data_IF_878265746042
#
_entry.id   IF_878265746042
#
_cell.length_a   1.000
_cell.length_b   1.000
_cell.length_c   1.000
_cell.angle_alpha   90.00
_cell.angle_beta   90.00
_cell.angle_gamma   90.00
#
_symmetry.space_group_name_H-M   'P 1'
#
loop_
_entity.id
_entity.type
_entity.pdbx_description
1 polymer ?
#
# COMPACT_ATOMS: atom_id res chain seq x y z
N UNK A 1 -12.94 -11.67 -13.16
CA UNK A 1 -11.92 -11.77 -11.80
C UNK A 1 -12.68 -12.78 -11.11
N UNK A 2 -12.24 -13.98 -10.83
CA UNK A 2 -12.94 -14.50 -9.49
C UNK A 2 -12.61 -14.15 -8.37
N UNK A 3 -12.20 -12.85 -7.75
CA UNK A 3 -12.06 -12.66 -6.77
C UNK A 3 -12.87 -13.12 -5.47
N UNK A 4 -12.69 -14.27 -4.42
CA UNK A 4 -13.72 -15.14 -3.61
C UNK A 4 -14.42 -13.85 -2.83
N UNK A 5 -15.46 -13.60 -3.42
CA UNK A 5 -16.69 -12.64 -2.96
C UNK A 5 -16.40 -12.94 -1.47
N UNK A 6 -15.52 -13.92 -0.79
CA UNK A 6 -16.16 -14.20 0.66
C UNK A 6 -14.41 -14.11 0.96
N UNK A 7 -13.78 -13.14 0.73
CA UNK A 7 -12.49 -13.12 1.81
C UNK A 7 -13.06 -11.74 3.10
N UNK A 8 -12.91 -12.67 3.93
CA UNK A 8 -12.77 -11.86 5.46
C UNK A 8 -11.95 -10.52 5.45
N UNK A 9 -12.47 -9.14 5.63
CA UNK A 9 -11.91 -7.57 5.73
C UNK A 9 -10.20 -8.11 6.85
N UNK A 10 -9.53 -8.17 6.18
CA UNK A 10 -8.25 -7.69 7.57
C UNK A 10 -8.30 -6.32 7.40
N UNK A 11 -7.85 -6.21 8.88
CA UNK A 11 -7.25 -5.36 9.88
C UNK A 11 -6.09 -5.02 10.50
N UNK A 12 -6.42 -3.17 9.99
CA UNK A 12 -4.32 -2.99 10.61
C UNK A 12 -4.98 -2.02 11.06
N UNK A 13 -4.04 -1.56 11.96
CA UNK A 13 -3.30 -0.26 12.61
C UNK A 13 -1.99 -0.20 12.65
N UNK A 14 -1.76 1.30 12.36
CA UNK A 14 -0.43 1.72 12.36
C UNK A 14 -0.91 3.70 12.94
N UNK A 15 0.60 3.62 13.27
CA UNK A 15 1.39 4.80 14.22
C UNK A 15 1.15 6.06 13.18
N UNK A 16 0.62 7.05 13.66
CA UNK A 16 0.98 8.71 13.14
C UNK A 16 1.18 9.38 13.57
N UNK A 17 2.44 10.37 13.34
CA UNK A 17 2.90 11.29 14.21
C UNK A 17 1.84 12.49 13.80
N UNK A 18 1.18 12.76 12.96
CA UNK A 18 0.28 13.58 13.07
C UNK A 18 -1.04 12.95 12.07
N UNK A 19 -2.19 13.43 12.67
CA UNK A 19 -3.40 12.82 12.58
C UNK A 19 -4.05 13.58 11.02
N UNK A 20 -4.11 14.33 11.06
CA UNK A 20 -4.45 15.31 9.87
C UNK A 20 -3.71 15.55 8.67
N UNK A 21 -2.85 15.28 8.73
CA UNK A 21 -1.59 15.56 8.12
C UNK A 21 -1.77 14.01 6.73
N UNK A 22 -1.42 13.19 7.74
CA UNK A 22 -1.88 11.65 7.25
C UNK A 22 -3.26 11.31 6.69
N UNK A 23 -4.70 11.98 7.25
CA UNK A 23 -6.01 11.60 7.13
C UNK A 23 -5.68 12.51 5.92
N UNK A 24 -4.92 13.38 5.40
CA UNK A 24 -5.47 14.21 3.80
C UNK A 24 -4.89 13.57 2.87
N UNK A 25 -3.52 12.58 3.22
CA UNK A 25 -2.88 11.57 2.72
C UNK A 25 -4.00 10.52 2.44
N UNK A 26 -4.21 10.02 3.27
CA UNK A 26 -5.06 8.43 2.49
C UNK A 26 -6.16 9.27 2.02
N UNK A 27 -7.12 10.26 2.02
CA UNK A 27 -8.29 10.62 1.87
C UNK A 27 -7.74 11.25 0.07
N UNK A 28 -7.15 12.21 0.41
CA UNK A 28 -6.86 12.88 -1.27
C UNK A 28 -5.78 12.17 -1.88
N UNK A 29 -4.30 12.16 -1.36
CA UNK A 29 -3.42 10.97 -1.78
C UNK A 29 -3.96 9.72 -2.68
N UNK A 30 -4.56 8.96 -1.67
CA UNK A 30 -4.66 7.44 -2.59
C UNK A 30 -5.96 6.97 -2.94
N UNK A 31 -7.01 8.48 -2.12
CA UNK A 31 -8.22 8.17 -2.46
C UNK A 31 -8.95 7.44 -2.04
N UNK A 32 -8.82 7.32 -0.46
CA UNK A 32 -9.43 5.99 -0.13
C UNK A 32 -10.57 6.67 1.06
N UNK A 33 -11.97 5.99 1.00
CA UNK A 33 -12.86 6.67 1.89
C UNK A 33 -12.74 6.49 3.49
N UNK A 34 -13.17 7.19 4.02
CA UNK A 34 -12.90 7.45 5.52
C UNK A 34 -13.97 6.72 5.89
N UNK A 35 -13.92 6.07 7.39
CA UNK A 35 -15.47 5.49 7.73
C UNK A 35 -15.04 6.65 9.43
N UNK A 36 -15.38 5.55 10.29
CA UNK A 36 -15.14 6.55 11.97
C UNK A 36 -13.80 7.23 12.17
N UNK A 37 -14.27 8.04 12.73
CA UNK A 37 -13.42 8.72 13.65
C UNK A 37 -13.20 9.21 14.89
N UNK A 38 -11.68 9.69 15.64
CA UNK A 38 -11.91 10.24 16.63
C UNK A 38 -11.03 11.24 16.85
N UNK A 39 -10.85 12.25 17.94
CA UNK A 39 -9.85 12.93 18.12
C UNK A 39 -7.66 12.35 17.72
N UNK A 40 -8.04 11.18 18.11
CA UNK A 40 -7.19 10.44 18.07
C UNK A 40 -6.63 9.24 16.85
N UNK A 41 -7.54 8.99 15.97
CA UNK A 41 -7.68 8.04 15.19
C UNK A 41 -8.96 7.89 13.65
N UNK A 42 -8.54 7.55 12.58
CA UNK A 42 -8.96 7.61 11.33
C UNK A 42 -9.45 5.99 10.98
N UNK A 43 -10.36 5.84 10.65
CA UNK A 43 -10.64 4.07 9.82
C UNK A 43 -10.70 4.44 8.59
N UNK A 44 -10.11 3.77 7.80
CA UNK A 44 -10.32 4.09 6.16
C UNK A 44 -11.25 2.72 5.41
N UNK A 45 -11.72 2.79 4.50
CA UNK A 45 -12.11 1.74 3.93
C UNK A 45 -10.85 1.22 2.71
N UNK A 46 -9.30 0.51 3.47
CA UNK A 46 -8.37 0.43 2.67
C UNK A 46 -8.87 -1.21 1.48
N UNK A 47 -9.53 -0.90 -0.05
CA UNK A 47 -9.61 -1.70 -0.51
C UNK A 47 -10.22 -2.94 -0.31
N UNK A 48 -11.31 -2.36 0.80
CA UNK A 48 -12.02 -3.52 1.25
C UNK A 48 -11.98 -4.18 2.03
N UNK A 49 -10.89 -3.45 2.93
CA UNK A 49 -9.93 -4.10 4.07
C UNK A 49 -9.97 -2.35 5.26
N UNK A 50 -10.11 -3.07 6.68
CA UNK A 50 -10.09 -1.83 7.43
C UNK A 50 -8.23 -1.63 7.95
N UNK A 51 -8.34 -0.41 7.52
CA UNK A 51 -7.22 0.44 8.17
C UNK A 51 -7.12 1.34 8.97
N UNK A 52 -6.63 1.68 10.32
CA UNK A 52 -6.95 2.40 11.44
C UNK A 52 -5.43 3.25 11.31
N UNK A 53 -5.51 4.65 11.44
CA UNK A 53 -3.94 5.56 11.58
C UNK A 53 -4.49 5.75 13.07
N UNK A 54 -3.66 5.81 13.75
CA UNK A 54 -3.73 6.32 15.80
C UNK A 54 -2.26 7.46 15.64
N UNK A 55 -2.73 8.29 16.35
CA UNK A 55 -2.12 9.25 16.53
C UNK A 55 -0.85 9.10 17.72
N UNK A 56 0.36 9.32 17.38
CA UNK A 56 1.42 8.95 19.03
C UNK A 56 2.37 9.46 18.39
N UNK A 57 2.91 9.59 19.54
CA UNK A 57 4.56 10.49 19.65
C UNK A 57 5.77 9.03 19.57
N UNK A 58 5.24 7.74 19.43
CA UNK A 58 6.15 6.57 19.54
C UNK A 58 6.03 6.24 18.38
N UNK A 59 7.24 6.06 17.37
CA UNK A 59 7.62 5.21 16.79
C UNK A 59 9.08 4.61 16.37
N UNK A 60 9.04 3.18 15.99
CA UNK A 60 10.01 2.51 15.50
C UNK A 60 10.52 2.43 14.37
N UNK A 61 11.39 2.79 14.20
CA UNK A 61 11.80 2.12 13.22
C UNK A 61 12.19 1.22 12.18
N UNK A 62 11.46 1.04 10.88
CA UNK A 62 11.98 -0.05 9.99
C UNK A 62 13.22 -0.64 9.92
N UNK A 63 12.68 -1.97 9.86
CA UNK A 63 14.09 -3.09 9.41
C UNK A 63 14.32 -2.33 7.74
N UNK A 64 15.35 -3.05 7.37
CA UNK A 64 15.34 -3.26 5.83
C UNK A 64 15.53 -4.77 5.45
N UNK A 65 14.91 -5.11 4.49
CA UNK A 65 15.70 -6.50 3.48
C UNK A 65 15.68 -6.20 2.42
N UNK A 66 16.92 -6.87 1.73
CA UNK A 66 17.11 -6.97 0.24
C UNK A 66 16.40 -7.55 -0.71
N UNK A 67 15.68 -7.46 -1.28
CA UNK A 67 15.00 -7.89 -2.51
C UNK A 67 15.38 -7.40 -3.97
N UNK A 68 15.58 -7.94 -5.04
CA UNK A 68 16.09 -7.63 -6.27
C UNK A 68 16.96 -6.77 -6.28
N UNK A 69 17.94 -6.56 -5.08
CA UNK A 69 18.84 -5.23 -5.08
C UNK A 69 18.06 -3.88 -4.51
N UNK A 70 16.83 -3.57 -3.80
CA UNK A 70 16.60 -3.01 -3.33
C UNK A 70 16.29 -3.19 -1.68
N UNK A 71 16.82 -2.18 -1.16
CA UNK A 71 16.53 -2.28 0.62
C UNK A 71 14.61 -1.97 0.67
N UNK A 72 14.19 -2.89 1.03
CA UNK A 72 12.77 -3.06 1.36
C UNK A 72 12.41 -2.68 2.70
N UNK A 73 11.63 -1.46 3.29
CA UNK A 73 11.82 -1.38 4.50
C UNK A 73 10.52 -2.72 4.68
N UNK A 74 10.80 -2.97 6.83
CA UNK A 74 9.92 -3.72 7.21
C UNK A 74 9.16 -3.48 8.48
N UNK A 75 7.94 -2.95 8.67
CA UNK A 75 6.93 -3.71 7.90
C UNK A 75 6.77 -2.38 7.04
N UNK A 76 5.99 -3.23 5.87
CA UNK A 76 5.14 -2.67 5.21
C UNK A 76 3.87 -3.21 4.87
N UNK A 77 3.16 -2.54 4.00
CA UNK A 77 1.84 -2.88 3.67
C UNK A 77 1.51 -2.54 2.58
N UNK A 78 0.18 -3.25 2.03
CA UNK A 78 -0.55 -2.59 0.84
C UNK A 78 -1.37 -3.84 0.30
N UNK A 79 -1.95 -3.44 -1.01
CA UNK A 79 -2.80 -4.89 -1.95
C UNK A 79 -2.12 -4.77 -3.44
N UNK A 80 -2.78 -6.16 -3.79
CA UNK A 80 -2.50 -6.46 -4.60
C UNK A 80 -3.42 -6.12 -5.70
N UNK A 81 -3.42 -5.60 -6.62
CA UNK A 81 -4.41 -4.76 -8.11
C UNK A 81 -4.13 -5.63 -8.62
N UNK A 82 -4.88 -5.28 -10.05
CA UNK A 82 -4.67 -5.42 -11.00
C UNK A 82 -3.88 -4.48 -12.52
N UNK A 83 -3.51 -4.98 -13.17
CA UNK A 83 -2.39 -3.98 -13.90
C UNK A 83 -3.00 -2.90 -14.30
N UNK A 84 -4.19 -2.78 -14.23
CA UNK A 84 -5.14 -0.90 -14.59
C UNK A 84 -5.00 -0.64 -13.49
N UNK A 85 -5.74 -1.36 -12.46
CA UNK A 85 -6.08 -0.49 -11.16
C UNK A 85 -4.56 -0.05 -10.60
N UNK A 86 -3.23 -1.26 -10.99
CA UNK A 86 -2.16 -0.37 -10.15
C UNK A 86 -1.64 0.87 -10.99
N UNK A 87 -1.64 1.10 -12.71
CA UNK A 87 -0.95 1.92 -13.35
C UNK A 87 -1.90 3.40 -12.79
N UNK A 88 -3.32 3.11 -12.81
CA UNK A 88 -4.18 4.60 -12.15
C UNK A 88 -3.73 4.89 -11.07
N UNK A 89 -3.33 4.13 -9.96
CA UNK A 89 -2.80 4.50 -8.53
C UNK A 89 -1.42 4.92 -8.85
N UNK A 90 -0.51 4.23 -9.58
CA UNK A 90 0.77 4.84 -10.09
C UNK A 90 0.88 6.52 -10.68
N UNK A 91 0.29 6.41 -11.53
CA UNK A 91 -0.23 7.86 -12.45
C UNK A 91 -0.75 9.14 -11.71
N UNK A 92 -1.84 8.92 -10.69
CA UNK A 92 -2.01 9.28 -9.65
C UNK A 92 -1.05 10.06 -8.58
N UNK A 93 -0.45 9.15 -8.06
CA UNK A 93 1.06 9.28 -7.26
C UNK A 93 1.57 10.07 -8.18
N UNK A 94 2.04 9.93 -9.20
CA UNK A 94 3.25 10.78 -9.87
C UNK A 94 2.60 12.01 -10.09
N UNK A 95 1.25 12.09 -10.49
CA UNK A 95 0.85 13.62 -10.57
C UNK A 95 0.53 14.50 -9.60
N UNK A 96 0.71 13.67 -7.95
CA UNK A 96 0.66 14.49 -6.16
C UNK A 96 2.12 14.48 -5.84
N UNK A 97 3.36 14.41 -7.40
CA UNK A 97 4.41 14.58 -6.79
C UNK A 97 5.17 13.56 -5.54
N UNK A 98 4.32 12.35 -5.63
CA UNK A 98 4.87 11.27 -4.27
C UNK A 98 5.99 10.98 -5.14
N UNK A 99 6.94 10.98 -3.95
CA UNK A 99 8.25 10.63 -3.92
C UNK A 99 8.45 8.92 -3.72
N UNK A 100 9.14 8.09 -4.70
CA UNK A 100 8.71 6.92 -4.73
C UNK A 100 9.79 6.05 -3.68
N UNK A 101 10.39 5.47 -2.82
CA UNK A 101 11.46 4.69 -1.98
C UNK A 101 12.01 3.87 -3.15
N UNK A 102 10.95 2.79 -3.93
CA UNK A 102 11.62 2.06 -4.97
C UNK A 102 10.15 2.18 -6.16
N UNK A 103 11.38 2.91 -7.11
CA UNK A 103 10.02 3.27 -8.18
C UNK A 103 9.83 2.08 -8.81
N UNK A 104 8.31 2.51 -9.63
CA UNK A 104 7.57 1.43 -9.89
C UNK A 104 8.15 0.82 -10.94
N UNK A 105 8.09 -0.31 -11.43
CA UNK A 105 8.81 -1.10 -12.13
C UNK A 105 8.25 -2.86 -12.28
N UNK A 106 8.34 -4.15 -13.93
CA UNK A 106 7.68 -5.36 -13.19
C UNK A 106 8.96 -5.77 -13.50
N UNK A 107 8.22 -6.72 -12.08
CA UNK A 107 9.02 -8.01 -11.87
C UNK A 107 8.77 -9.19 -12.93
N UNK A 108 9.67 -10.04 -13.55
CA UNK A 108 9.73 -11.17 -14.16
C UNK A 108 8.87 -10.85 -15.52
N UNK A 109 8.80 -10.26 -16.37
CA UNK A 109 8.24 -9.57 -17.43
C UNK A 109 8.07 -10.77 -18.33
N UNK A 110 7.41 -10.49 -19.17
CA UNK A 110 7.03 -11.40 -19.66
C UNK A 110 6.99 -12.92 -19.60
N UNK A 111 6.88 -12.78 -18.30
CA UNK A 111 6.70 -14.64 -17.79
C UNK A 111 5.55 -14.51 -17.17
N UNK A 112 5.19 -16.37 -16.80
CA UNK A 112 3.91 -16.25 -15.90
C UNK A 112 3.93 -15.30 -14.58
N UNK A 113 4.79 -15.30 -13.72
CA UNK A 113 4.51 -14.51 -12.61
C UNK A 113 4.80 -12.93 -12.89
N UNK A 114 4.51 -12.65 -14.26
CA UNK A 114 4.95 -10.79 -14.54
C UNK A 114 4.18 -10.01 -13.08
N UNK A 115 4.58 -9.30 -12.33
CA UNK A 115 3.93 -8.68 -11.52
C UNK A 115 5.14 -7.27 -11.03
N UNK A 116 3.84 -6.22 -11.10
CA UNK A 116 4.42 -4.79 -10.78
C UNK A 116 4.51 -4.39 -9.48
N UNK A 117 5.55 -3.51 -9.05
CA UNK A 117 6.01 -3.04 -7.66
C UNK A 117 5.84 -1.31 -7.49
N UNK A 118 5.66 -1.06 -6.37
CA UNK A 118 6.20 0.43 -5.81
C UNK A 118 6.05 0.70 -4.59
N UNK A 119 6.96 1.63 -4.25
CA UNK A 119 7.09 1.37 -2.86
C UNK A 119 7.40 3.10 -2.37
N UNK A 120 6.12 3.64 -1.89
CA UNK A 120 6.56 4.88 -1.11
C UNK A 120 6.25 4.73 0.76
N UNK A 121 6.59 6.29 1.34
CA UNK A 121 5.72 6.15 2.24
C UNK A 121 4.70 7.39 2.75
N UNK A 122 4.55 6.74 3.78
CA UNK A 122 3.02 8.03 4.27
C UNK A 122 3.66 9.15 4.85
N UNK A 123 3.08 10.20 5.18
CA UNK A 123 4.04 11.32 6.16
C UNK A 123 4.67 10.85 7.27
N UNK A 124 4.54 9.71 7.88
CA UNK A 124 4.90 9.47 9.45
C UNK A 124 5.71 8.36 8.83
N UNK A 125 6.38 8.28 7.56
CA UNK A 125 7.25 7.50 7.21
C UNK A 125 6.86 5.67 6.92
N UNK A 126 5.14 5.47 7.76
CA UNK A 126 5.30 3.92 7.47
C UNK A 126 4.76 3.79 5.70
N UNK A 127 5.62 2.80 5.65
CA UNK A 127 5.80 2.04 4.41
C UNK A 127 4.92 1.07 3.36
N UNK A 128 4.43 1.53 2.39
CA UNK A 128 3.44 0.83 1.82
C UNK A 128 3.75 0.21 0.11
N UNK A 129 3.47 -1.09 0.00
CA UNK A 129 3.66 -1.52 -1.08
C UNK A 129 2.50 -2.15 -1.66
N UNK A 130 2.34 -0.99 -3.13
CA UNK A 130 1.38 -1.38 -4.29
C UNK A 130 1.96 -2.67 -5.04
N UNK A 131 1.06 -3.92 -5.33
CA UNK A 131 1.48 -5.01 -6.67
C UNK A 131 0.62 -4.92 -7.44
N UNK A 132 0.71 -5.51 -8.65
CA UNK A 132 -0.09 -6.09 -9.21
C UNK A 132 0.43 -7.42 -10.00
N UNK A 133 -0.68 -8.02 -10.08
CA UNK A 133 0.04 -9.45 -10.92
C UNK A 133 -1.44 -9.54 -11.92
N UNK A 134 -0.17 -9.82 -13.13
CA UNK A 134 -0.82 -10.07 -14.44
C UNK A 134 -2.19 -11.15 -14.85
N UNK A 135 -1.56 -11.90 -13.92
CA UNK A 135 -2.66 -13.15 -13.60
C UNK A 135 -2.60 -13.47 -11.91
N UNK A 136 -3.89 -13.41 -11.29
CA UNK A 136 -3.72 -13.46 -10.03
C UNK A 136 -3.77 -15.02 -9.71
N UNK A 137 -4.21 -15.91 -10.45
CA UNK A 137 -3.91 -17.43 -10.29
C UNK A 137 -2.37 -17.83 -9.84
N UNK A 138 -1.42 -16.94 -10.04
CA UNK A 138 -0.23 -16.69 -10.07
C UNK A 138 0.48 -16.48 -8.77
N UNK A 139 -0.63 -15.79 -7.93
CA UNK A 139 -0.20 -15.14 -6.60
C UNK A 139 0.29 -15.99 -5.57
N UNK A 140 -0.14 -16.90 -5.39
CA UNK A 140 0.52 -17.72 -4.60
C UNK A 140 1.32 -19.24 -4.87
N UNK A 141 1.53 -19.27 -6.07
CA UNK A 141 2.19 -20.40 -7.07
C UNK A 141 3.28 -20.38 -6.94
N UNK A 142 3.84 -21.38 -6.54
CA UNK A 142 5.73 -22.17 -6.18
C UNK A 142 6.17 -22.20 -7.13
N UNK A 143 7.11 -21.12 -7.77
CA UNK A 143 7.91 -21.19 -9.12
C UNK A 143 9.30 -22.35 -8.58
#
# INVERSE_FOLDING_TARGET
MNYNSNLSPFHLAIPVHDLQLCREFYSNVLAIKEGRSSDSWVDFNFFGHQLVIHETKEFTKSAINLVDGHGVPIPHFGVVLDMEEWNILKNRLVSKKIKFIIEPYIRFKNSPGEQATMFFLDPSGNSLEFKAFKNFNNLFKKI
#
